data_IF_186299683964
#
_entry.id   IF_186299683964
#
_cell.length_a   1.000
_cell.length_b   1.000
_cell.length_c   1.000
_cell.angle_alpha   90.00
_cell.angle_beta   90.00
_cell.angle_gamma   90.00
#
_symmetry.space_group_name_H-M   'P 1'
#
loop_
_entity.id
_entity.type
_entity.pdbx_description
1 polymer ?
#
# COMPACT_ATOMS: atom_id res chain seq x y z
N UNK A 1 -2.93 -2.72 -16.08
CA UNK A 1 -1.70 -2.23 -15.26
C UNK A 1 -0.33 -2.23 -15.68
N UNK A 2 0.01 -3.52 -16.62
CA UNK A 2 0.76 -3.90 -17.46
C UNK A 2 1.72 -3.44 -18.34
N UNK A 3 1.21 -2.38 -19.08
CA UNK A 3 1.92 -1.34 -19.95
C UNK A 3 2.79 -0.54 -19.09
N UNK A 4 1.63 0.07 -17.97
CA UNK A 4 2.30 0.53 -17.15
C UNK A 4 3.93 0.82 -16.42
N UNK A 5 3.62 -0.99 -15.54
CA UNK A 5 4.62 -1.59 -14.71
C UNK A 5 5.94 -1.76 -16.09
N UNK A 6 5.36 -2.42 -16.88
CA UNK A 6 6.51 -2.71 -18.38
C UNK A 6 7.24 -1.38 -18.59
N UNK A 7 6.34 -0.40 -18.62
CA UNK A 7 7.23 0.81 -19.15
C UNK A 7 8.02 1.44 -17.94
N UNK A 8 7.69 1.54 -16.88
CA UNK A 8 8.39 1.89 -15.50
C UNK A 8 9.80 1.08 -15.67
N UNK A 9 9.59 -0.14 -15.41
CA UNK A 9 10.61 -1.12 -15.25
C UNK A 9 11.99 -1.09 -16.57
N UNK A 10 11.53 -0.44 -17.72
CA UNK A 10 12.32 -0.77 -18.80
C UNK A 10 13.05 0.66 -18.81
N UNK A 11 12.62 1.98 -18.49
CA UNK A 11 12.81 3.22 -18.22
C UNK A 11 13.62 3.08 -16.67
N UNK A 12 13.38 2.79 -15.79
CA UNK A 12 14.60 2.62 -14.83
C UNK A 12 15.34 1.53 -14.35
N UNK A 13 15.58 0.32 -15.32
CA UNK A 13 15.93 -0.66 -15.59
C UNK A 13 17.14 -0.82 -14.02
N UNK A 14 15.83 -1.12 -12.70
CA UNK A 14 15.93 -0.97 -11.23
C UNK A 14 16.78 -2.58 -11.17
N UNK A 15 18.30 -2.09 -10.52
CA UNK A 15 18.89 -3.76 -9.78
C UNK A 15 18.10 -4.24 -8.83
N UNK A 16 17.46 -3.35 -8.13
CA UNK A 16 16.28 -4.38 -6.96
C UNK A 16 15.27 -3.36 -6.47
N UNK A 17 13.98 -4.41 -6.43
CA UNK A 17 12.49 -3.55 -6.62
C UNK A 17 12.50 -4.05 -5.39
N UNK A 18 11.53 -2.89 -4.27
CA UNK A 18 10.26 -3.20 -3.29
C UNK A 18 9.30 -2.09 -3.73
N UNK A 19 8.07 -2.80 -3.41
CA UNK A 19 6.72 -2.23 -3.38
C UNK A 19 6.10 -2.60 -2.05
N UNK A 20 5.37 -1.21 -2.09
CA UNK A 20 4.58 -1.67 -0.66
C UNK A 20 3.05 -0.98 -1.15
N UNK A 21 2.04 -2.12 -0.88
CA UNK A 21 0.49 -2.18 -1.00
C UNK A 21 -0.06 -2.40 0.12
N UNK A 22 -1.31 -2.66 0.09
CA UNK A 22 -2.21 -3.00 1.10
C UNK A 22 -3.05 -4.20 0.76
N UNK A 23 -3.24 -5.67 1.92
CA UNK A 23 -4.25 -6.87 1.75
C UNK A 23 -5.48 -6.50 2.52
N UNK A 24 -6.41 -6.56 2.42
CA UNK A 24 -7.64 -6.77 2.93
C UNK A 24 -7.62 -8.13 3.90
N UNK A 25 -7.51 -7.73 5.21
CA UNK A 25 -7.85 -8.83 6.69
C UNK A 25 -9.32 -9.80 6.36
N UNK A 26 -10.09 -9.19 6.05
CA UNK A 26 -11.32 -9.61 6.04
C UNK A 26 -11.70 -10.37 4.84
N UNK A 27 -10.38 -10.71 3.76
CA UNK A 27 -10.92 -11.58 2.85
C UNK A 27 -9.80 -12.04 2.91
N UNK A 28 -8.88 -12.07 3.62
CA UNK A 28 -7.67 -13.18 3.34
C UNK A 28 -8.19 -14.42 3.92
N UNK A 29 -7.75 -15.49 3.08
CA UNK A 29 -7.90 -16.78 2.92
C UNK A 29 -6.93 -17.11 4.17
N UNK A 30 -7.25 -17.81 5.05
CA UNK A 30 -6.18 -18.48 6.12
C UNK A 30 -6.44 -19.27 6.63
N UNK A 31 -6.22 -20.55 7.57
CA UNK A 31 -6.86 -21.49 8.30
C UNK A 31 -6.91 -20.88 9.78
N UNK A 32 -6.65 -19.77 9.97
CA UNK A 32 -6.68 -19.13 11.27
C UNK A 32 -6.96 -17.22 10.78
N UNK A 33 -8.13 -16.96 10.72
CA UNK A 33 -8.49 -15.53 10.02
C UNK A 33 -7.97 -15.01 11.57
N UNK A 34 -6.95 -13.96 11.09
CA UNK A 34 -6.97 -12.82 12.29
C UNK A 34 -7.86 -11.45 12.43
N UNK A 35 -7.37 -11.47 13.64
CA UNK A 35 -8.09 -10.26 13.97
C UNK A 35 -7.09 -9.01 13.06
N UNK A 36 -8.00 -7.75 13.07
CA UNK A 36 -7.54 -6.97 12.17
C UNK A 36 -6.24 -6.27 12.97
N UNK A 37 -6.27 -6.12 14.32
CA UNK A 37 -5.08 -5.86 15.41
C UNK A 37 -4.21 -6.98 15.39
N UNK A 38 -4.15 -8.20 15.41
CA UNK A 38 -3.50 -9.19 14.98
C UNK A 38 -2.78 -8.90 13.27
N UNK A 39 -3.26 -8.58 12.61
CA UNK A 39 -3.14 -8.89 11.16
C UNK A 39 -1.56 -8.94 10.96
N UNK A 40 -0.34 -9.62 10.44
CA UNK A 40 0.71 -9.84 10.51
C UNK A 40 1.13 -8.38 9.11
N UNK A 41 2.37 -7.62 8.88
CA UNK A 41 2.65 -7.22 7.55
C UNK A 41 2.65 -8.95 6.95
N UNK A 42 2.76 -8.62 5.44
CA UNK A 42 2.68 -9.66 4.47
C UNK A 42 3.70 -9.69 3.52
N UNK A 43 4.59 -10.52 2.73
CA UNK A 43 5.12 -10.28 1.92
C UNK A 43 5.12 -11.65 0.66
N UNK A 44 5.70 -11.30 -0.39
CA UNK A 44 6.08 -12.01 -1.75
C UNK A 44 7.15 -11.44 -1.90
N UNK A 45 8.36 -12.67 -2.15
CA UNK A 45 9.20 -11.88 -3.42
C UNK A 45 9.66 -13.02 -4.47
N UNK A 46 10.46 -12.30 -5.73
CA UNK A 46 10.71 -13.04 -6.46
C UNK A 46 11.55 -14.14 -6.45
N UNK A 47 12.63 -13.46 -5.78
CA UNK A 47 14.21 -14.14 -5.12
C UNK A 47 14.31 -14.86 -4.38
N UNK A 48 13.41 -14.99 -2.99
CA UNK A 48 13.55 -16.00 -1.80
C UNK A 48 12.36 -16.92 -1.76
N UNK A 49 12.86 -17.89 -0.85
CA UNK A 49 12.10 -18.85 -0.97
C UNK A 49 10.83 -18.19 0.02
N UNK A 50 9.45 -18.17 -0.22
CA UNK A 50 8.40 -17.45 0.32
C UNK A 50 7.58 -18.48 1.79
N UNK A 51 8.62 -19.13 2.09
CA UNK A 51 7.50 -20.46 2.80
C UNK A 51 7.73 -20.08 4.79
N UNK A 52 8.84 -19.35 4.68
CA UNK A 52 8.70 -18.99 6.38
C UNK A 52 8.74 -17.50 6.93
N UNK A 53 8.26 -17.29 7.65
CA UNK A 53 8.30 -15.72 8.49
C UNK A 53 9.72 -15.08 8.29
N UNK A 54 9.67 -13.69 8.11
CA UNK A 54 11.30 -13.10 8.61
C UNK A 54 11.42 -13.35 10.00
N UNK A 55 12.82 -13.24 10.54
CA UNK A 55 13.43 -13.07 11.83
C UNK A 55 12.09 -11.85 12.31
N UNK A 56 12.24 -12.78 13.92
CA UNK A 56 11.22 -11.84 14.68
C UNK A 56 10.03 -11.33 14.67
N UNK A 57 8.85 -12.10 13.11
CA UNK A 57 8.08 -12.15 13.32
C UNK A 57 7.82 -10.94 12.43
N UNK A 58 8.46 -10.28 12.37
CA UNK A 58 8.30 -8.76 11.38
C UNK A 58 7.63 -8.74 9.94
N UNK A 59 7.52 -9.76 9.48
CA UNK A 59 6.52 -10.42 8.05
C UNK A 59 6.23 -11.56 7.92
N UNK A 60 5.09 -12.12 7.89
CA UNK A 60 4.64 -13.36 6.89
C UNK A 60 4.44 -13.48 5.83
N UNK A 61 4.86 -14.64 5.09
CA UNK A 61 4.51 -14.89 3.57
C UNK A 61 3.25 -14.54 3.18
N UNK A 62 3.06 -14.35 1.81
CA UNK A 62 1.54 -14.13 1.32
C UNK A 62 1.40 -15.65 0.12
N UNK A 63 0.74 -16.07 0.89
CA UNK A 63 0.69 -17.68 0.66
C UNK A 63 -1.21 -17.85 -0.06
N UNK A 64 -0.83 -18.98 -1.27
CA UNK A 64 -1.97 -19.02 -1.69
C UNK A 64 -3.36 -19.76 -0.77
N UNK A 65 -4.77 -19.66 -1.73
CA UNK A 65 -5.06 -19.48 -2.76
C UNK A 65 -5.14 -17.58 -2.73
N UNK A 66 -5.05 -16.84 -1.58
CA UNK A 66 -4.71 -15.48 -2.14
C UNK A 66 -3.91 -14.86 -3.33
N UNK A 67 -4.55 -14.01 -3.69
CA UNK A 67 -4.01 -13.54 -5.07
C UNK A 67 -3.73 -11.78 -4.94
N UNK A 68 -2.83 -11.28 -5.43
CA UNK A 68 -2.74 -10.00 -5.41
C UNK A 68 -3.01 -9.09 -6.38
N UNK A 69 -3.83 -8.34 -6.22
CA UNK A 69 -4.23 -7.71 -7.60
C UNK A 69 -3.41 -6.47 -8.25
N UNK A 70 -4.22 -5.21 -9.06
CA UNK A 70 -3.75 -3.88 -9.13
C UNK A 70 -2.16 -3.86 -10.28
N UNK A 71 -1.53 -2.96 -9.91
CA UNK A 71 -0.51 -2.93 -10.32
C UNK A 71 0.70 -3.51 -9.76
N UNK A 72 0.48 -3.97 -8.61
CA UNK A 72 1.22 -4.60 -7.61
C UNK A 72 2.32 -6.21 -8.18
N UNK A 73 0.64 -6.89 -8.90
CA UNK A 73 0.95 -7.85 -9.47
C UNK A 73 1.76 -7.96 -11.00
N UNK A 74 0.97 -6.74 -11.20
CA UNK A 74 1.72 -6.74 -12.93
C UNK A 74 3.57 -6.48 -12.59
N UNK A 75 3.60 -5.74 -11.63
CA UNK A 75 5.05 -5.17 -11.59
C UNK A 75 6.17 -7.15 -10.91
N UNK A 76 5.74 -7.52 -10.11
CA UNK A 76 6.05 -9.03 -9.74
C UNK A 76 5.44 -9.59 -10.88
N UNK A 77 4.90 -9.59 -11.77
CA UNK A 77 4.87 -10.91 -12.72
C UNK A 77 6.16 -10.55 -13.25
N UNK A 78 6.11 -9.46 -14.29
CA UNK A 78 7.18 -9.08 -14.73
C UNK A 78 8.82 -9.04 -14.88
N UNK A 79 9.07 -8.73 -13.25
CA UNK A 79 10.20 -9.02 -12.45
C UNK A 79 10.43 -10.77 -12.16
N UNK A 80 9.75 -11.14 -12.06
CA UNK A 80 9.78 -12.64 -11.95
C UNK A 80 10.08 -13.27 -13.97
N UNK A 81 9.31 -12.89 -14.46
CA UNK A 81 10.06 -13.51 -15.80
C UNK A 81 11.12 -12.65 -16.25
N UNK A 82 11.56 -11.31 -16.09
CA UNK A 82 13.18 -11.35 -16.61
C UNK A 82 13.95 -11.36 -15.04
N UNK A 83 13.34 -12.85 -14.17
CA UNK A 83 14.44 -13.10 -13.30
C UNK A 83 15.05 -11.82 -12.56
N UNK A 84 14.07 -10.45 -11.93
CA UNK A 84 14.68 -9.53 -11.65
C UNK A 84 14.63 -9.71 -10.28
N UNK A 85 15.20 -9.16 -8.90
CA UNK A 85 14.82 -9.40 -7.35
C UNK A 85 13.85 -8.12 -7.39
N UNK A 86 12.50 -8.85 -6.63
CA UNK A 86 11.20 -7.71 -6.28
C UNK A 86 11.11 -8.35 -5.44
N UNK A 87 10.35 -7.50 -4.42
CA UNK A 87 9.60 -7.73 -3.39
C UNK A 87 8.37 -6.95 -3.03
N UNK A 88 7.38 -7.69 -2.46
CA UNK A 88 5.68 -6.52 -1.96
C UNK A 88 5.90 -6.75 -0.74
N UNK A 89 5.82 -6.01 -0.14
CA UNK A 89 5.40 -5.48 1.62
C UNK A 89 3.98 -5.21 1.57
N UNK A 90 2.56 -5.98 2.38
CA UNK A 90 1.39 -5.79 2.18
C UNK A 90 0.97 -5.64 3.66
N UNK A 91 0.37 -4.32 3.62
CA UNK A 91 0.06 -3.52 5.21
C UNK A 91 -1.58 -4.43 4.94
N UNK A 92 -1.92 -5.11 6.33
CA UNK A 92 -3.31 -5.43 6.40
C UNK A 92 -4.30 -3.84 6.44
N UNK A 93 -5.75 -4.48 6.04
CA UNK A 93 -6.50 -3.44 5.63
C UNK A 93 -7.66 -3.78 6.52
N UNK A 94 -8.41 -2.92 6.72
CA UNK A 94 -9.90 -3.90 7.03
C UNK A 94 -10.84 -3.47 5.69
N UNK A 95 -10.21 -3.20 4.50
CA UNK A 95 -11.28 -2.63 3.72
C UNK A 95 -11.21 -3.83 2.83
N UNK A 96 -12.41 -4.38 2.18
CA UNK A 96 -12.44 -5.17 1.19
C UNK A 96 -12.86 -3.93 -0.37
N UNK A 97 -11.78 -3.81 -0.84
CA UNK A 97 -11.58 -3.25 -2.44
C UNK A 97 -13.16 -3.15 -2.64
N UNK A 98 -13.75 -2.36 -3.23
CA UNK A 98 -14.57 -1.83 -3.65
C UNK A 98 -15.13 -2.55 -5.55
N UNK A 99 -15.75 -3.24 -5.95
CA UNK A 99 -15.56 -3.93 -7.15
C UNK A 99 -15.68 -2.64 -7.99
N UNK A 100 -15.00 -2.75 -9.23
CA UNK A 100 -14.70 -1.59 -10.41
C UNK A 100 -16.48 -1.72 -10.49
N UNK A 101 -16.32 -0.16 -10.74
CA UNK A 101 -17.30 0.60 -11.00
C UNK A 101 -18.07 0.37 -12.62
N UNK A 102 -18.95 -0.04 -12.72
CA UNK A 102 -19.67 -1.17 -14.25
C UNK A 102 -20.07 0.26 -15.00
N UNK A 103 -20.19 1.76 -14.21
CA UNK A 103 -20.69 2.75 -15.30
C UNK A 103 -19.61 3.84 -14.52
N UNK A 104 -19.24 4.71 -15.81
CA UNK A 104 -17.79 5.40 -15.39
C UNK A 104 -19.03 6.87 -14.77
N UNK A 105 -19.22 7.15 -13.63
CA UNK A 105 -19.74 7.94 -13.23
C UNK A 105 -18.87 9.21 -13.08
N UNK A 106 -19.39 10.82 -12.64
CA UNK A 106 -18.55 11.28 -11.99
C UNK A 106 -18.13 11.21 -10.87
N UNK A 107 -16.39 11.36 -10.61
CA UNK A 107 -15.94 10.92 -9.46
C UNK A 107 -16.96 12.58 -8.28
N UNK A 108 -17.41 11.73 -7.74
CA UNK A 108 -17.99 12.54 -6.18
C UNK A 108 -16.74 12.20 -5.20
N UNK A 109 -15.97 13.17 -5.28
CA UNK A 109 -14.72 13.60 -4.07
C UNK A 109 -15.36 13.63 -2.55
N UNK A 110 -16.67 14.16 -2.63
CA UNK A 110 -17.00 14.05 -1.33
C UNK A 110 -16.66 12.61 -0.22
N UNK A 111 -16.90 11.72 -0.59
CA UNK A 111 -16.15 10.58 0.10
C UNK A 111 -15.36 10.47 0.48
N UNK A 112 -14.09 10.94 -0.23
CA UNK A 112 -12.53 10.60 -0.04
C UNK A 112 -11.98 10.49 1.23
N UNK A 113 -12.64 11.00 2.17
CA UNK A 113 -12.59 10.65 3.46
C UNK A 113 -13.09 9.29 4.32
N UNK A 114 -13.60 8.86 3.61
CA UNK A 114 -14.25 7.46 4.32
C UNK A 114 -13.17 6.26 4.45
N UNK A 115 -12.45 6.27 3.46
CA UNK A 115 -11.08 5.16 2.97
C UNK A 115 -9.49 5.44 4.07
N UNK A 116 -9.83 6.35 4.88
CA UNK A 116 -8.80 6.90 5.70
C UNK A 116 -8.59 6.00 6.44
N UNK A 117 -7.60 4.63 5.80
CA UNK A 117 -7.01 3.54 6.85
C UNK A 117 -5.58 4.06 7.79
N UNK A 118 -6.04 4.24 9.15
CA UNK A 118 -5.04 4.91 10.01
C UNK A 118 -4.25 3.55 9.93
N UNK A 119 -2.99 3.05 9.98
CA UNK A 119 -1.73 2.36 10.19
C UNK A 119 -1.22 3.05 11.81
N UNK A 120 -1.25 2.18 12.41
CA UNK A 120 -0.05 2.46 13.62
C UNK A 120 1.12 2.88 12.99
N UNK A 121 1.55 3.95 13.99
CA UNK A 121 3.39 4.63 13.70
C UNK A 121 4.33 3.10 13.66
N UNK A 122 4.05 1.62 14.57
CA UNK A 122 4.64 0.91 14.15
C UNK A 122 4.68 0.33 13.40
N UNK A 123 3.87 0.32 12.93
CA UNK A 123 3.63 -0.85 11.69
C UNK A 123 4.01 -0.36 10.28
N UNK A 124 4.05 1.31 10.23
CA UNK A 124 4.06 1.82 9.18
C UNK A 124 5.75 1.62 9.32
N UNK A 125 6.39 1.99 10.44
CA UNK A 125 8.11 1.74 10.85
C UNK A 125 8.06 0.71 10.71
N UNK A 126 7.76 -0.71 10.85
CA UNK A 126 8.22 -1.79 10.06
C UNK A 126 8.20 -2.01 8.86
N UNK A 127 7.17 -1.61 8.01
CA UNK A 127 7.19 -1.50 6.34
C UNK A 127 8.35 -0.90 5.58
N UNK A 128 8.53 0.43 6.68
CA UNK A 128 9.70 1.13 6.05
C UNK A 128 10.96 0.30 6.54
N UNK A 129 11.57 -0.41 7.44
CA UNK A 129 12.42 -1.03 8.01
C UNK A 129 12.44 -1.79 6.88
N UNK A 130 11.79 -2.71 6.46
CA UNK A 130 11.62 -3.79 5.52
C UNK A 130 11.65 -3.55 4.10
N UNK A 131 11.11 -2.11 3.60
CA UNK A 131 11.12 -1.59 2.76
C UNK A 131 13.19 -1.67 2.03
N UNK A 132 13.69 -0.57 3.14
CA UNK A 132 15.32 -1.22 3.01
C UNK A 132 15.86 -2.13 3.03
N UNK A 133 15.36 -3.05 4.03
CA UNK A 133 16.20 -4.17 4.15
C UNK A 133 16.41 -4.64 2.82
N UNK A 134 14.96 -4.94 2.37
CA UNK A 134 14.90 -5.90 0.45
C UNK A 134 15.45 -5.06 -0.52
N UNK A 135 15.73 -3.75 -0.32
CA UNK A 135 16.14 -2.57 -1.51
C UNK A 135 17.57 -2.65 -1.49
N UNK A 136 18.25 -2.74 -0.36
CA UNK A 136 19.46 -1.80 -0.19
C UNK A 136 20.09 -2.58 1.27
N UNK A 137 19.15 -3.77 1.79
CA UNK A 137 20.44 -4.36 2.78
C UNK A 137 20.26 -3.55 3.93
N UNK A 138 20.16 -3.22 3.85
CA UNK A 138 20.26 -1.95 5.54
C UNK A 138 19.01 -1.85 6.38
N UNK A 139 18.84 -1.38 7.32
CA UNK A 139 17.72 -0.82 8.29
C UNK A 139 17.84 0.43 8.30
N UNK A 140 16.50 1.07 7.61
CA UNK A 140 16.49 2.54 7.70
C UNK A 140 17.09 2.97 9.13
N UNK A 141 18.47 3.76 9.11
CA UNK A 141 18.74 4.66 9.66
C UNK A 141 18.33 5.66 9.43
N UNK A 142 17.83 6.98 10.69
CA UNK A 142 16.70 7.94 10.85
C UNK A 142 16.57 8.63 9.25
N UNK A 143 15.43 9.39 8.60
CA UNK A 143 14.46 9.23 9.67
C UNK A 143 13.75 8.74 9.48
N UNK A 144 13.02 8.35 10.78
CA UNK A 144 11.75 6.86 11.18
C UNK A 144 10.71 8.01 10.93
N UNK A 145 9.71 7.43 10.07
CA UNK A 145 8.32 7.72 10.11
C UNK A 145 7.64 8.09 11.55
N UNK A 146 7.19 9.57 12.06
CA UNK A 146 6.77 9.77 13.09
C UNK A 146 5.09 10.39 12.45
N UNK A 147 4.61 9.89 12.82
CA UNK A 147 2.88 10.31 12.92
C UNK A 147 3.30 11.88 13.99
N UNK A 148 3.52 13.00 13.02
CA UNK A 148 3.09 14.40 13.75
C UNK A 148 1.66 14.61 14.19
N UNK A 149 1.00 14.54 15.39
CA UNK A 149 -0.35 14.36 15.73
C UNK A 149 -0.87 16.23 15.03
N UNK A 150 -1.87 16.12 13.61
CA UNK A 150 -2.03 17.72 13.55
C UNK A 150 -1.87 18.94 14.55
N UNK A 151 -1.50 19.63 14.92
CA UNK A 151 -1.18 20.65 15.54
C UNK A 151 -2.42 21.40 15.65
N UNK A 152 -3.55 21.12 17.33
CA UNK A 152 -4.72 21.21 17.23
C UNK A 152 -4.83 22.93 17.40
N UNK A 153 -4.17 23.66 16.57
CA UNK A 153 -3.78 24.84 17.40
C UNK A 153 -3.64 25.93 15.61
N UNK A 154 -4.72 25.55 15.00
CA UNK A 154 -5.25 26.09 14.18
C UNK A 154 -6.90 26.48 14.14
N UNK A 155 -7.50 27.35 14.84
CA UNK A 155 -8.61 27.59 14.78
C UNK A 155 -8.51 28.86 13.42
N UNK A 156 -8.56 28.49 12.42
CA UNK A 156 -9.15 29.28 11.03
C UNK A 156 -11.04 28.90 11.39
N UNK A 157 -10.76 30.53 11.60
CA UNK A 157 -12.21 30.78 11.84
C UNK A 157 -12.69 30.72 9.83
N UNK A 158 -14.00 29.65 9.94
CA UNK A 158 -14.91 29.50 9.01
C UNK A 158 -15.76 30.53 8.22
N UNK A 159 -14.47 31.06 7.42
CA UNK A 159 -15.58 32.46 6.72
C UNK A 159 -16.61 31.72 5.49
N UNK A 160 -17.73 31.81 6.00
CA UNK A 160 -18.85 31.67 5.30
C UNK A 160 -18.36 32.63 3.79
N UNK A 161 -18.19 31.64 3.17
CA UNK A 161 -18.51 32.46 1.85
C UNK A 161 -20.35 32.33 1.25
N UNK A 162 -20.86 33.85 1.45
CA UNK A 162 -21.71 33.86 0.83
C UNK A 162 -22.05 33.45 -0.58
N UNK A 163 -22.88 32.43 -1.45
CA UNK A 163 -23.12 32.50 -2.37
C UNK A 163 -23.84 34.08 -3.01
N UNK A 164 -23.72 34.67 -3.79
CA UNK A 164 -23.80 35.83 -4.06
C UNK A 164 -24.21 35.22 -5.65
N UNK A 165 -25.64 35.19 -5.76
CA UNK A 165 -25.83 35.33 -7.31
C UNK A 165 -25.22 35.79 -8.69
N UNK A 166 -25.26 35.43 -9.46
CA UNK A 166 -24.97 36.20 -10.86
C UNK A 166 -23.91 36.02 -11.81
N UNK A 167 -23.99 35.69 -13.07
CA UNK A 167 -23.50 36.11 -14.37
C UNK A 167 -22.37 35.26 -14.93
N UNK A 168 -22.22 34.05 -15.58
CA UNK A 168 -21.89 34.27 -16.89
C UNK A 168 -21.01 35.07 -17.22
N UNK A 169 -19.97 35.31 -17.81
CA UNK A 169 -19.36 35.07 -19.11
C UNK A 169 -17.88 34.71 -19.68
N UNK A 170 -17.52 33.76 -20.83
CA UNK A 170 -16.96 33.58 -21.59
C UNK A 170 -15.24 33.15 -21.19
#
# INVERSE_FOLDING_TARGET
MHPYAEKIINTLQPSNTALLDSYPVPTYASSDPPSLQDAPIRYISTSSSNTEPLPNGAAHPFFPPNLIQSASASFLAILAIKQLPGTLILLPSPHIPHPAPRIIAQANFLHLSQDDIEWSTDTIRSAQDLLFQFTIGESAEQPKWDHAPPNSNNTLSRKRFEVGEGGMYI
#
